data_IF_422884241747
#
_entry.id   IF_422884241747
#
_cell.length_a   1.000
_cell.length_b   1.000
_cell.length_c   1.000
_cell.angle_alpha   90.00
_cell.angle_beta   90.00
_cell.angle_gamma   90.00
#
_symmetry.space_group_name_H-M   'P 1'
#
loop_
_entity.id
_entity.type
_entity.pdbx_description
1 polymer ?
#
# COMPACT_ATOMS: atom_id res chain seq x y z
N UNK A 1 10.73 16.27 -12.68
CA UNK A 1 9.26 16.88 -13.40
C UNK A 1 9.12 17.98 -13.94
N UNK A 2 8.05 18.44 -13.64
CA UNK A 2 7.48 19.59 -14.02
C UNK A 2 8.12 20.72 -13.68
N UNK A 3 7.99 20.83 -12.09
CA UNK A 3 8.44 21.57 -11.05
C UNK A 3 9.79 21.72 -10.56
N UNK A 4 10.13 20.44 -10.39
CA UNK A 4 11.27 19.53 -9.95
C UNK A 4 12.26 19.72 -11.37
N UNK A 5 12.76 20.18 -12.37
CA UNK A 5 13.69 20.14 -13.58
C UNK A 5 15.11 19.65 -13.02
N UNK A 6 15.34 19.62 -11.91
CA UNK A 6 16.84 19.86 -11.63
C UNK A 6 17.44 18.57 -11.11
N UNK A 7 16.12 18.02 -10.12
CA UNK A 7 16.10 17.12 -8.64
C UNK A 7 14.68 17.59 -8.08
N UNK A 8 14.58 16.19 -7.52
CA UNK A 8 13.78 16.53 -6.56
C UNK A 8 14.62 16.23 -5.08
N UNK A 9 14.74 16.80 -4.29
CA UNK A 9 15.79 16.52 -2.98
C UNK A 9 15.07 16.84 -1.75
N UNK A 10 13.46 16.16 -1.61
CA UNK A 10 12.83 15.55 -0.56
C UNK A 10 13.03 13.90 -0.60
N UNK A 11 12.88 13.83 1.39
CA UNK A 11 13.17 12.49 1.17
C UNK A 11 11.66 11.83 1.02
N UNK A 12 11.60 10.82 0.37
CA UNK A 12 10.55 9.63 0.14
C UNK A 12 10.07 8.69 1.55
N UNK A 13 8.96 8.56 2.03
CA UNK A 13 8.35 7.80 2.47
C UNK A 13 7.89 6.50 2.62
N UNK A 14 8.38 5.41 2.96
CA UNK A 14 7.12 4.25 2.76
C UNK A 14 6.00 4.07 3.64
N UNK A 15 4.91 4.09 2.69
CA UNK A 15 3.95 3.67 3.33
C UNK A 15 3.15 2.89 3.81
N UNK A 16 3.95 1.36 3.46
CA UNK A 16 3.44 0.45 4.90
C UNK A 16 3.78 1.23 6.16
N UNK A 17 5.02 1.64 6.22
CA UNK A 17 5.82 2.17 7.79
C UNK A 17 4.87 2.93 8.21
N UNK A 18 4.38 4.20 7.16
CA UNK A 18 3.66 5.23 7.84
C UNK A 18 2.00 4.96 8.22
N UNK A 19 1.41 3.94 7.52
CA UNK A 19 0.10 3.25 7.56
C UNK A 19 0.22 2.50 8.35
N UNK A 20 1.34 1.85 9.29
CA UNK A 20 1.34 1.35 10.11
C UNK A 20 1.63 1.30 11.66
N UNK A 21 2.38 2.47 11.61
CA UNK A 21 2.68 3.37 12.64
C UNK A 21 1.26 4.63 12.82
N UNK A 22 0.85 4.85 12.24
CA UNK A 22 -0.45 5.08 12.32
C UNK A 22 -1.45 5.10 13.03
N UNK A 23 -1.31 3.43 13.32
CA UNK A 23 -2.63 2.77 13.80
C UNK A 23 -3.30 2.07 12.51
N UNK A 24 -3.41 1.91 11.24
CA UNK A 24 -4.05 1.00 10.41
C UNK A 24 -4.34 -0.06 10.64
N UNK A 25 -4.83 -0.87 10.95
CA UNK A 25 -5.30 -2.57 11.33
C UNK A 25 -5.44 -3.15 10.03
N UNK A 26 -5.46 -2.97 8.71
CA UNK A 26 -5.44 -3.18 7.47
C UNK A 26 -4.26 -2.43 6.76
N UNK A 27 -2.94 -2.67 6.30
CA UNK A 27 -2.03 -2.60 5.42
C UNK A 27 -1.12 -3.62 4.20
N UNK A 28 -1.64 -3.28 2.85
CA UNK A 28 -1.23 -4.53 1.88
C UNK A 28 -0.57 -3.65 1.07
N UNK A 29 0.31 -4.00 0.49
CA UNK A 29 0.85 -3.36 -0.69
C UNK A 29 0.95 -4.55 -2.35
N UNK A 30 0.65 -4.16 -3.26
CA UNK A 30 0.83 -4.74 -5.00
C UNK A 30 0.99 -4.03 -5.92
N UNK A 31 1.17 -4.46 -6.81
CA UNK A 31 1.41 -3.81 -7.97
C UNK A 31 0.46 -3.62 -8.95
N UNK A 32 0.10 -2.69 -10.14
CA UNK A 32 -0.67 -3.14 -11.38
C UNK A 32 -0.26 -4.41 -12.48
N UNK A 33 1.00 -5.05 -12.35
CA UNK A 33 1.21 -6.22 -12.84
C UNK A 33 0.52 -7.89 -12.32
N UNK A 34 0.32 -7.43 -10.78
CA UNK A 34 -0.42 -8.50 -10.12
C UNK A 34 -1.83 -8.50 -10.15
N UNK A 35 -2.63 -8.48 -10.75
CA UNK A 35 -3.62 -8.02 -11.07
C UNK A 35 -4.80 -9.23 -10.02
N UNK A 36 -4.23 -10.38 -10.00
CA UNK A 36 -5.09 -11.50 -9.31
C UNK A 36 -5.05 -11.60 -8.07
N UNK A 37 -3.68 -11.20 -7.59
CA UNK A 37 -3.48 -10.53 -5.78
C UNK A 37 -4.48 -9.05 -5.68
N UNK A 38 -4.10 -8.34 -6.14
CA UNK A 38 -4.97 -6.89 -6.52
C UNK A 38 -6.60 -7.03 -5.80
N UNK A 39 -7.10 -8.36 -6.63
CA UNK A 39 -8.18 -8.19 -6.37
C UNK A 39 -8.72 -8.96 -5.18
N UNK A 40 -7.73 -10.34 -4.70
CA UNK A 40 -7.60 -10.56 -3.59
C UNK A 40 -7.83 -9.71 -2.52
N UNK A 41 -6.51 -8.85 -2.41
CA UNK A 41 -6.50 -8.11 -1.30
C UNK A 41 -7.36 -6.89 -1.69
N UNK A 42 -7.88 -6.49 -2.25
CA UNK A 42 -9.21 -5.61 -2.40
C UNK A 42 -10.25 -6.04 -1.52
N UNK A 43 -10.41 -7.47 -1.81
CA UNK A 43 -11.76 -8.15 -0.97
C UNK A 43 -11.67 -8.11 0.38
N UNK A 44 -10.60 -8.46 0.93
CA UNK A 44 -9.56 -8.78 1.73
C UNK A 44 -9.70 -7.45 2.77
N UNK A 45 -9.58 -6.44 2.28
CA UNK A 45 -9.41 -4.62 2.78
C UNK A 45 -10.83 -4.26 3.06
N UNK A 46 -11.75 -4.63 2.01
CA UNK A 46 -13.41 -4.41 1.78
C UNK A 46 -13.94 -5.18 2.76
N UNK A 47 -13.62 -6.38 3.42
CA UNK A 47 -14.11 -6.97 4.38
C UNK A 47 -13.53 -7.15 5.88
N UNK A 48 -12.57 -6.15 5.46
CA UNK A 48 -11.59 -5.87 7.13
C UNK A 48 -12.75 -5.24 7.93
N UNK A 49 -12.54 -5.44 9.05
CA UNK A 49 -13.54 -4.53 10.36
C UNK A 49 -12.17 -3.51 10.96
N UNK A 50 -12.21 -2.78 10.28
CA UNK A 50 -11.33 -1.14 10.68
C UNK A 50 -11.08 -0.60 9.74
N UNK A 51 -9.52 0.24 9.96
CA UNK A 51 -8.78 1.14 8.74
C UNK A 51 -8.28 0.13 7.98
N UNK A 52 -8.45 0.46 6.52
CA UNK A 52 -7.66 -0.68 5.70
C UNK A 52 -6.77 0.68 4.48
N UNK A 53 -5.33 0.05 4.48
CA UNK A 53 -4.50 1.08 3.95
C UNK A 53 -4.17 0.17 2.53
N UNK A 54 -4.08 0.23 1.36
CA UNK A 54 -4.17 -0.66 0.12
C UNK A 54 -3.03 -0.04 -0.75
N UNK A 55 -1.50 0.02 -0.45
CA UNK A 55 -0.72 0.65 -2.09
C UNK A 55 -0.75 -0.41 -3.12
N UNK A 56 -0.77 0.60 -4.07
CA UNK A 56 -1.02 -0.43 -5.47
C UNK A 56 -0.31 0.16 -5.99
N UNK A 57 1.31 -0.08 -6.52
CA UNK A 57 2.22 0.38 -7.27
C UNK A 57 1.92 0.34 -8.64
N UNK A 58 1.54 1.72 -9.49
CA UNK A 58 1.03 1.94 -10.62
C UNK A 58 2.06 2.73 -12.16
N UNK A 59 2.54 2.48 -12.83
CA UNK A 59 3.07 2.92 -13.47
C UNK A 59 2.66 4.14 -14.52
N UNK A 60 3.44 5.09 -14.94
CA UNK A 60 2.95 6.41 -15.18
C UNK A 60 3.67 6.68 -17.01
N UNK A 61 3.47 5.65 -17.87
CA UNK A 61 4.48 5.46 -18.98
C UNK A 61 4.28 7.02 -19.63
N UNK A 62 3.29 8.17 -19.71
CA UNK A 62 3.37 9.18 -20.58
C UNK A 62 4.56 10.49 -19.87
N UNK A 63 4.06 10.54 -18.56
CA UNK A 63 5.16 11.67 -17.77
C UNK A 63 6.59 10.98 -17.15
N UNK A 64 6.46 9.89 -16.70
CA UNK A 64 7.04 9.19 -15.66
C UNK A 64 7.86 8.66 -16.61
N UNK A 65 7.65 7.45 -17.54
CA UNK A 65 8.48 6.34 -18.04
C UNK A 65 9.01 7.53 -19.20
N UNK A 66 8.37 8.21 -20.72
CA UNK A 66 8.92 8.54 -21.39
C UNK A 66 10.13 10.22 -20.45
N UNK A 67 9.63 10.93 -19.62
CA UNK A 67 10.82 11.40 -19.42
C UNK A 67 11.94 10.85 -18.44
N UNK A 68 12.27 9.32 -17.96
CA UNK A 68 13.01 8.89 -17.61
C UNK A 68 13.42 8.24 -18.55
N UNK A 69 13.31 7.75 -19.67
CA UNK A 69 13.06 6.96 -20.76
C UNK A 69 13.09 5.28 -20.48
N UNK A 70 11.78 4.90 -19.84
CA UNK A 70 11.81 3.42 -19.10
C UNK A 70 11.48 2.91 -19.93
N UNK A 71 11.20 2.92 -21.48
CA UNK A 71 11.08 2.00 -22.68
C UNK A 71 9.06 1.95 -22.76
N UNK A 72 8.90 1.48 -22.86
CA UNK A 72 7.47 1.13 -23.26
C UNK A 72 6.65 0.99 -21.73
N UNK A 73 5.50 0.86 -22.28
CA UNK A 73 3.96 0.68 -21.48
C UNK A 73 4.23 -0.99 -20.48
N UNK A 74 4.56 -1.45 -21.77
CA UNK A 74 4.75 -3.10 -20.86
C UNK A 74 5.98 -3.60 -20.33
N UNK A 75 7.51 -2.43 -20.72
CA UNK A 75 8.55 -3.07 -19.85
C UNK A 75 8.33 -2.40 -18.73
N UNK A 76 7.86 -1.38 -18.51
CA UNK A 76 7.25 -0.87 -17.06
C UNK A 76 6.92 -2.20 -16.73
N UNK A 77 5.54 -2.01 -16.68
CA UNK A 77 4.42 -3.30 -16.16
C UNK A 77 5.56 -4.88 -15.51
N UNK A 78 6.23 -5.26 -16.74
CA UNK A 78 7.08 -6.22 -16.52
C UNK A 78 8.54 -5.76 -15.62
N UNK A 79 8.74 -4.94 -15.43
CA UNK A 79 9.50 -4.36 -14.31
C UNK A 79 8.93 -4.42 -12.93
N UNK A 80 7.62 -3.87 -12.30
CA UNK A 80 7.19 -4.25 -11.51
C UNK A 80 7.05 -6.49 -10.97
N UNK A 81 7.08 -6.65 -11.78
CA UNK A 81 7.85 -8.26 -11.76
C UNK A 81 8.52 -8.90 -11.14
N UNK A 82 10.05 -8.05 -11.79
CA UNK A 82 11.57 -8.08 -11.80
C UNK A 82 11.88 -7.17 -10.19
N UNK A 83 11.09 -6.04 -10.25
CA UNK A 83 11.37 -5.45 -8.44
C UNK A 83 10.92 -5.98 -7.81
N UNK A 84 9.94 -6.77 -7.35
CA UNK A 84 9.08 -6.89 -6.48
C UNK A 84 8.77 -8.29 -5.81
N UNK A 85 8.49 -8.86 -4.93
CA UNK A 85 8.53 -10.31 -4.09
C UNK A 85 8.02 -10.27 -2.88
N UNK A 86 6.88 -11.51 -3.21
CA UNK A 86 6.16 -11.65 -1.87
C UNK A 86 6.70 -11.51 -0.73
N UNK A 87 6.09 -11.09 0.54
CA UNK A 87 6.22 -10.78 2.06
C UNK A 87 7.13 -12.20 2.63
N UNK A 88 8.63 -11.77 3.28
CA UNK A 88 8.93 -13.07 3.62
C UNK A 88 9.74 -14.11 2.33
N UNK A 89 9.64 -13.99 1.31
CA UNK A 89 10.36 -14.85 0.54
C UNK A 89 11.77 -14.56 0.58
N UNK A 90 12.60 -15.74 0.26
CA UNK A 90 14.24 -15.86 0.18
C UNK A 90 15.03 -14.67 -0.91
N UNK A 91 13.91 -14.47 -2.08
CA UNK A 91 14.56 -13.44 -2.54
C UNK A 91 15.25 -12.43 -1.73
N UNK A 92 13.93 -11.57 -0.93
CA UNK A 92 14.01 -10.56 0.15
C UNK A 92 15.19 -10.08 0.81
N UNK A 93 15.98 -11.66 1.17
CA UNK A 93 17.19 -11.64 2.08
C UNK A 93 18.33 -11.76 1.07
N UNK A 94 18.42 -12.29 -0.56
CA UNK A 94 19.44 -12.42 -1.02
C UNK A 94 19.40 -11.11 -1.87
N UNK A 95 18.89 -9.98 -2.21
CA UNK A 95 18.22 -8.55 -2.79
C UNK A 95 17.35 -7.66 -1.73
N UNK A 96 17.96 -7.43 -0.45
CA UNK A 96 17.20 -6.02 0.11
C UNK A 96 16.42 -5.16 -0.47
N UNK A 97 16.91 -4.60 -1.86
CA UNK A 97 15.94 -3.93 -2.71
C UNK A 97 15.36 -4.00 -3.37
N UNK A 98 14.46 -5.55 -3.37
CA UNK A 98 13.38 -5.68 -3.49
C UNK A 98 12.43 -5.65 -2.58
N UNK A 99 10.93 -4.93 -3.56
CA UNK A 99 9.84 -4.29 -2.94
C UNK A 99 9.23 -5.26 -2.53
N UNK A 100 8.70 -5.29 -1.48
CA UNK A 100 8.11 -6.54 -0.81
C UNK A 100 6.40 -6.17 -0.96
N UNK A 101 5.74 -7.30 -1.24
CA UNK A 101 4.02 -7.24 -1.63
C UNK A 101 3.17 -8.18 -0.87
N UNK A 102 2.22 -7.75 -0.56
CA UNK A 102 1.28 -8.57 0.38
C UNK A 102 0.89 -8.28 1.44
N UNK A 103 0.24 -8.63 2.34
CA UNK A 103 -0.35 -7.87 3.68
C UNK A 103 0.37 -8.07 4.61
N UNK A 104 0.80 -6.95 5.01
CA UNK A 104 1.98 -6.40 5.92
C UNK A 104 1.27 -6.29 7.55
N UNK A 105 0.26 -5.49 7.69
CA UNK A 105 -0.70 -5.74 8.87
C UNK A 105 -2.29 -6.23 8.36
N UNK A 106 -2.26 -6.73 9.26
CA UNK A 106 -3.83 -7.51 9.67
C UNK A 106 -4.15 -7.71 11.18
N UNK A 107 -5.05 -6.70 11.56
CA UNK A 107 -5.23 -7.08 13.36
C UNK A 107 -6.59 -6.83 13.25
N UNK A 108 -7.77 -6.97 13.82
CA UNK A 108 -8.77 -6.91 14.90
C UNK A 108 -8.89 -6.15 15.78
N UNK A 109 -9.64 -4.62 15.75
CA UNK A 109 -9.59 -3.50 16.60
C UNK A 109 -10.52 -2.99 16.51
N UNK A 110 -11.24 -2.34 17.65
CA UNK A 110 -12.48 -1.84 17.37
C UNK A 110 -12.66 -0.53 16.88
N UNK A 111 -13.58 -0.65 15.92
CA UNK A 111 -13.53 0.71 15.08
C UNK A 111 -14.65 1.82 15.60
N UNK A 112 -13.85 3.27 15.22
CA UNK A 112 -14.35 4.22 15.26
C UNK A 112 -16.33 4.29 15.82
N UNK A 113 -16.75 3.62 15.14
CA UNK A 113 -18.55 3.54 15.07
C UNK A 113 -18.60 2.85 16.39
N UNK A 114 -17.64 1.66 16.32
CA UNK A 114 -18.09 0.94 17.15
C UNK A 114 -17.79 0.82 18.70
N UNK A 115 -17.17 1.79 18.92
CA UNK A 115 -16.13 2.27 19.99
C UNK A 115 -17.41 3.56 20.43
N UNK A 116 -17.69 3.86 19.88
CA UNK A 116 -18.59 5.52 19.63
C UNK A 116 -19.67 4.82 19.90
N UNK A 117 -20.47 3.58 19.84
CA UNK A 117 -21.33 3.64 19.89
C UNK A 117 -21.99 3.27 21.55
N UNK A 118 -20.45 2.55 22.24
CA UNK A 118 -20.70 2.62 23.75
C UNK A 118 -20.26 4.46 24.17
N UNK A 119 -19.66 4.67 23.55
CA UNK A 119 -20.03 6.13 24.26
C UNK A 119 -21.53 6.77 24.72
N UNK A 120 -22.22 6.30 23.71
CA UNK A 120 -23.68 6.70 23.06
C UNK A 120 -24.64 6.09 23.88
N UNK A 121 -24.33 4.85 23.82
CA UNK A 121 -25.32 4.01 24.87
C UNK A 121 -24.66 4.78 26.92
N UNK A 122 -23.46 4.91 27.32
CA UNK A 122 -22.84 5.34 28.33
C UNK A 122 -23.81 6.83 28.71
N UNK A 123 -23.75 7.67 27.98
CA UNK A 123 -24.47 8.77 27.49
C UNK A 123 -25.78 9.22 27.68
N UNK A 124 -26.75 7.94 26.62
CA UNK A 124 -28.16 7.65 27.70
C UNK A 124 -28.53 7.25 28.47
N UNK A 125 -27.86 6.25 28.97
CA UNK A 125 -27.46 5.50 30.88
C UNK A 125 -27.91 6.60 31.65
N UNK A 126 -27.74 7.93 31.27
CA UNK A 126 -27.84 8.64 32.37
C UNK A 126 -28.56 10.28 31.89
N UNK A 127 -29.69 9.63 31.94
CA UNK A 127 -30.78 10.31 32.97
C UNK A 127 -32.28 9.38 33.01
#
# INVERSE_FOLDING_TARGET
ATTAPYMNIDHDFDVIELASSAGATFVARTTAYHVQQIEDIIEKAILHKGFSVVEILTQCPTYFGRKNKEGSAVDMLGRYKKMTTPIGSKAKKENPDLIERGIFVQKEMPEYCKEYEKVIEMAMKGK
#
